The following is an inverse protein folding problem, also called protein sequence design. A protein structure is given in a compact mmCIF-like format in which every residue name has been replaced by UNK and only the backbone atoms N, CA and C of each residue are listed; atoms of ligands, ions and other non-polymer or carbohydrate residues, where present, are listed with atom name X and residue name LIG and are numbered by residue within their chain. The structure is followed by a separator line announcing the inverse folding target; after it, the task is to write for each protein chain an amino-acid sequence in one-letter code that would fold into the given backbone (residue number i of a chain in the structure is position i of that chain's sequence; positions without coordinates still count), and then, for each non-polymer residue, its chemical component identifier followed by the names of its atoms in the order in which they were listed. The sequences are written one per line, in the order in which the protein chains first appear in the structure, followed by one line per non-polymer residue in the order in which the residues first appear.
data_IF_378525271425
#
_entry.id   IF_378525271425
#
_cell.length_a   1.000
_cell.length_b   1.000
_cell.length_c   1.000
_cell.angle_alpha   90.00
_cell.angle_beta   90.00
_cell.angle_gamma   90.00
#
_symmetry.space_group_name_H-M   'P 1'
#
loop_
_entity.id
_entity.type
_entity.pdbx_description
1 polymer ?
#
# COMPACT_ATOMS: atom_id res chain seq x y z
N UNK A 1 12.19 20.04 17.03
CA UNK A 1 11.43 19.88 15.45
C UNK A 1 12.18 20.23 14.68
N UNK A 2 12.70 19.07 14.53
CA UNK A 2 13.80 19.41 13.28
C UNK A 2 12.69 19.76 11.47
N UNK A 3 13.34 20.58 11.17
CA UNK A 3 12.75 21.48 9.81
C UNK A 3 13.65 19.66 8.61
N UNK A 4 12.18 19.07 7.93
CA UNK A 4 12.66 18.35 6.96
C UNK A 4 13.00 18.92 6.06
N UNK A 5 14.08 19.96 5.84
CA UNK A 5 14.73 20.60 4.74
C UNK A 5 15.77 20.10 3.76
N UNK A 6 16.78 19.19 4.64
CA UNK A 6 17.59 19.03 3.82
C UNK A 6 17.62 17.73 3.41
N UNK A 7 17.11 16.83 2.39
CA UNK A 7 17.06 15.55 1.76
C UNK A 7 16.68 16.05 0.22
N UNK A 8 17.49 16.09 -0.94
CA UNK A 8 17.96 16.27 -2.40
C UNK A 8 16.84 16.86 -3.05
N UNK A 9 16.88 16.77 -4.18
CA UNK A 9 16.58 18.09 -5.18
C UNK A 9 14.59 17.84 -5.17
N UNK A 10 14.06 19.48 -4.59
CA UNK A 10 13.08 19.98 -4.67
C UNK A 10 12.16 19.81 -6.05
N UNK A 11 13.09 19.94 -6.77
CA UNK A 11 12.25 19.90 -8.58
C UNK A 11 11.56 18.68 -8.78
N UNK A 12 11.54 17.65 -8.42
CA UNK A 12 10.93 16.88 -9.30
C UNK A 12 9.58 16.08 -8.76
N UNK A 13 9.15 16.25 -7.70
CA UNK A 13 8.23 15.52 -6.69
C UNK A 13 6.99 17.01 -6.72
N UNK A 14 5.58 16.39 -6.71
CA UNK A 14 4.28 17.58 -7.26
C UNK A 14 4.50 17.98 -5.79
N UNK A 15 3.76 19.07 -6.15
CA UNK A 15 3.69 20.17 -4.76
C UNK A 15 2.92 19.50 -3.85
N UNK A 16 1.30 18.81 -4.39
CA UNK A 16 0.74 18.17 -3.94
C UNK A 16 1.12 16.81 -2.67
N UNK A 17 2.23 15.82 -3.31
CA UNK A 17 2.72 14.81 -2.67
C UNK A 17 3.27 15.88 -1.47
N UNK A 18 4.21 17.03 -1.67
CA UNK A 18 5.00 17.47 -0.93
C UNK A 18 4.01 18.48 0.36
N UNK A 19 2.99 18.73 0.02
CA UNK A 19 1.70 19.09 0.97
C UNK A 19 1.74 17.85 1.73
N UNK A 20 1.05 17.19 1.54
CA UNK A 20 0.25 15.46 2.42
C UNK A 20 1.80 14.90 3.15
N UNK A 21 2.98 15.28 2.30
CA UNK A 21 4.29 14.74 3.69
C UNK A 21 4.67 15.84 4.81
N UNK A 22 4.23 16.98 4.21
CA UNK A 22 4.36 17.84 5.51
C UNK A 22 3.30 17.91 7.07
N UNK A 23 2.22 17.10 6.37
CA UNK A 23 1.22 16.81 7.72
C UNK A 23 1.46 15.50 7.98
N UNK A 24 2.23 14.71 7.63
CA UNK A 24 2.39 13.52 8.21
C UNK A 24 3.49 13.40 9.76
N UNK A 25 2.92 13.03 10.90
CA UNK A 25 3.30 12.93 11.75
C UNK A 25 4.56 11.70 12.29
N UNK A 26 5.70 12.57 12.08
CA UNK A 26 6.73 11.29 11.77
C UNK A 26 7.57 10.48 13.22
N UNK A 27 7.81 9.45 13.34
CA UNK A 27 8.97 9.42 14.11
C UNK A 27 10.06 8.83 13.43
N UNK A 28 11.08 9.08 13.69
CA UNK A 28 12.52 8.64 12.55
C UNK A 28 13.31 7.87 13.68
N UNK A 29 13.87 6.99 13.04
CA UNK A 29 13.99 5.68 13.58
C UNK A 29 15.89 5.64 13.37
N UNK A 30 16.31 5.07 14.10
CA UNK A 30 17.96 5.16 13.90
C UNK A 30 18.52 4.02 13.32
N UNK A 31 17.27 3.37 12.34
CA UNK A 31 17.95 3.10 10.78
C UNK A 31 17.51 4.12 9.60
N UNK A 32 17.04 5.14 9.56
CA UNK A 32 16.45 6.08 8.96
C UNK A 32 15.47 5.73 8.36
N UNK A 33 14.72 4.60 8.59
CA UNK A 33 13.26 4.60 8.10
C UNK A 33 12.62 5.61 9.19
N UNK A 34 10.90 5.60 9.16
CA UNK A 34 10.14 6.63 9.37
C UNK A 34 8.91 5.46 10.32
N UNK A 35 8.09 5.98 11.15
CA UNK A 35 6.60 5.33 11.64
C UNK A 35 6.09 6.63 11.42
N UNK A 36 4.65 6.62 10.79
CA UNK A 36 3.53 7.71 11.19
C UNK A 36 2.54 7.18 11.83
N UNK A 37 2.46 8.19 12.94
CA UNK A 37 1.45 8.23 13.99
C UNK A 37 0.43 8.90 12.97
N UNK A 38 -0.82 8.18 12.59
CA UNK A 38 -2.29 8.52 11.98
C UNK A 38 -2.08 7.63 10.55
N UNK A 39 -3.07 8.65 9.85
CA UNK A 39 -2.99 7.81 8.39
C UNK A 39 -1.72 8.33 7.19
N UNK A 40 -1.72 7.98 6.76
CA UNK A 40 -0.89 8.12 5.08
C UNK A 40 -1.36 8.25 4.11
N UNK A 41 -2.10 9.33 3.39
CA UNK A 41 -2.71 9.21 2.11
C UNK A 41 -1.97 9.38 1.09
N UNK A 42 -1.50 8.74 0.09
CA UNK A 42 -1.18 9.04 -1.45
C UNK A 42 -1.75 8.66 -2.29
N UNK A 43 -3.05 8.63 -2.73
CA UNK A 43 -4.31 8.72 -3.66
C UNK A 43 -4.21 10.18 -4.15
N UNK A 44 -4.24 9.21 -5.70
CA UNK A 44 -4.12 10.26 -7.07
C UNK A 44 -3.46 11.37 -7.27
N UNK A 45 -2.17 10.82 -6.98
CA UNK A 45 -0.68 11.88 -7.24
C UNK A 45 -0.23 11.31 -8.46
N UNK A 46 -0.50 10.58 -9.48
CA UNK A 46 0.01 10.13 -10.44
C UNK A 46 1.24 9.51 -10.38
N UNK A 47 1.45 8.75 -8.76
CA UNK A 47 2.69 7.96 -8.89
C UNK A 47 2.71 6.89 -9.66
N UNK A 48 3.88 6.01 -10.23
CA UNK A 48 4.26 4.78 -10.71
C UNK A 48 4.92 4.38 -10.57
N UNK A 49 5.23 4.60 -8.95
CA UNK A 49 5.90 4.33 -7.98
C UNK A 49 6.29 4.55 -6.30
N UNK A 50 5.83 3.77 -5.33
CA UNK A 50 5.85 4.67 -4.26
C UNK A 50 7.61 4.58 -3.52
N UNK A 51 8.43 4.52 -4.45
CA UNK A 51 9.64 4.76 -4.13
C UNK A 51 10.25 6.37 -4.82
N UNK A 52 8.61 7.03 -4.97
CA UNK A 52 8.98 8.61 -5.60
C UNK A 52 8.59 9.08 -4.42
N UNK A 53 8.15 8.29 -2.89
CA UNK A 53 7.83 9.30 -1.92
C UNK A 53 9.03 9.08 -0.93
N UNK A 54 9.57 10.46 -1.06
CA UNK A 54 11.15 10.10 -0.08
C UNK A 54 11.51 10.41 1.06
N UNK A 55 10.31 9.42 2.16
CA UNK A 55 11.21 9.04 2.77
C UNK A 55 10.26 7.36 2.95
N UNK A 56 11.58 6.88 3.86
CA UNK A 56 11.14 5.19 4.26
C UNK A 56 10.46 4.57 5.35
N UNK A 57 9.02 4.44 4.80
CA UNK A 57 8.24 4.42 5.84
C UNK A 57 8.55 2.82 6.43
N UNK A 58 8.18 2.29 7.62
CA UNK A 58 8.08 1.19 8.28
C UNK A 58 7.10 0.95 8.36
N UNK A 59 6.34 1.35 9.15
CA UNK A 59 4.92 1.69 9.76
C UNK A 59 4.07 2.68 9.83
N UNK A 60 2.84 2.29 9.85
CA UNK A 60 1.93 3.12 9.73
C UNK A 60 0.75 3.20 10.54
N UNK A 61 0.48 3.96 11.73
CA UNK A 61 -0.78 3.16 12.86
C UNK A 61 -1.76 3.49 12.87
N UNK A 62 -2.39 4.32 11.83
CA UNK A 62 -3.52 4.29 11.47
C UNK A 62 -3.82 3.80 9.46
N UNK A 63 -4.26 4.60 8.50
CA UNK A 63 -5.04 3.72 7.09
C UNK A 63 -3.86 4.43 6.95
N UNK A 64 -3.10 3.59 5.25
CA UNK A 64 -2.42 3.59 4.42
C UNK A 64 -3.01 3.59 3.28
N UNK A 65 -3.42 4.78 2.12
CA UNK A 65 -4.14 4.97 0.74
C UNK A 65 -3.38 5.42 -0.11
N UNK A 66 -2.69 4.46 -1.37
CA UNK A 66 -2.73 5.19 -2.17
C UNK A 66 -3.13 4.55 -3.54
N UNK A 67 -4.42 4.28 -3.50
CA UNK A 67 -5.66 4.14 -4.48
C UNK A 67 -4.90 4.96 -5.56
N UNK A 68 -5.76 4.99 -7.00
CA UNK A 68 -5.77 5.54 -7.99
C UNK A 68 -4.86 6.15 -8.07
N UNK A 69 -3.51 5.58 -8.12
CA UNK A 69 -2.28 6.00 -9.50
C UNK A 69 -2.45 5.23 -10.20
N UNK A 70 -0.68 5.06 -10.64
CA UNK A 70 -0.28 4.60 -11.89
C UNK A 70 1.02 3.34 -11.45
N UNK A 71 0.94 2.78 -9.98
CA UNK A 71 1.42 1.64 -9.60
C UNK A 71 1.67 0.36 -10.32
N UNK A 72 2.53 0.39 -10.43
CA UNK A 72 2.79 -1.51 -11.22
C UNK A 72 3.68 -2.47 -10.20
N UNK A 73 3.98 -1.60 -8.86
CA UNK A 73 4.39 -2.57 -8.14
C UNK A 73 3.96 -1.78 -6.06
N UNK A 74 4.07 -2.43 -5.34
CA UNK A 74 3.93 -2.00 -3.68
C UNK A 74 5.28 -2.00 -3.02
N UNK A 75 6.15 -1.76 -4.04
CA UNK A 75 7.56 -1.65 -3.41
C UNK A 75 7.25 -0.53 -3.04
N UNK A 76 8.25 0.11 -1.41
CA UNK A 76 8.30 0.93 -0.92
C UNK A 76 6.80 1.41 0.05
N UNK A 77 5.68 0.58 -0.17
CA UNK A 77 4.91 0.79 0.77
C UNK A 77 5.46 0.21 2.09
N UNK A 78 4.64 1.09 3.36
CA UNK A 78 5.21 -0.03 4.94
C UNK A 78 4.78 -1.32 5.28
N UNK A 79 6.20 -2.08 5.72
CA UNK A 79 6.39 -3.34 6.57
C UNK A 79 4.99 -4.13 6.98
N UNK A 80 4.33 -2.69 7.98
CA UNK A 80 3.20 -2.56 8.96
C UNK A 80 2.11 -1.60 8.71
N UNK A 81 0.79 -1.98 8.36
CA UNK A 81 -0.16 -0.85 8.72
C UNK A 81 -1.21 -1.46 9.66
N UNK A 82 -1.44 -0.67 10.97
CA UNK A 82 -2.25 -1.39 11.76
C UNK A 82 -3.65 -0.56 11.26
N UNK A 83 -4.12 -0.36 10.25
CA UNK A 83 -5.11 0.31 10.07
C UNK A 83 -5.76 -0.65 8.88
N UNK A 84 -6.07 0.05 7.98
CA UNK A 84 -6.86 0.04 6.48
C UNK A 84 -5.46 0.18 5.44
N UNK A 85 -5.34 -1.07 4.26
CA UNK A 85 -4.49 -0.68 3.31
C UNK A 85 -4.98 -0.67 2.13
N UNK A 86 -5.42 0.33 1.30
CA UNK A 86 -6.24 0.76 0.36
C UNK A 86 -5.12 1.06 -0.80
N UNK A 87 -5.18 -0.36 -1.73
CA UNK A 87 -4.11 0.09 -3.00
C UNK A 87 -4.83 -0.23 -4.36
N UNK A 88 -6.18 0.14 -4.30
CA UNK A 88 -7.30 -0.19 -5.66
C UNK A 88 -7.18 0.81 -6.73
N UNK A 89 -7.23 0.51 -8.04
CA UNK A 89 -7.19 1.69 -8.98
C UNK A 89 -5.83 1.70 -9.67
N UNK A 90 -5.16 0.54 -9.46
CA UNK A 90 -3.73 1.15 -9.76
C UNK A 90 -3.57 -0.01 -11.37
N UNK A 91 -2.15 -0.69 -11.20
CA UNK A 91 -1.47 -1.57 -12.42
C UNK A 91 -0.84 -2.84 -12.55
N UNK A 92 -1.21 -2.99 -10.91
CA UNK A 92 -0.56 -4.15 -10.53
C UNK A 92 -0.89 -5.46 -10.54
N UNK A 93 0.23 -6.22 -11.20
CA UNK A 93 0.16 -7.41 -11.71
C UNK A 93 0.20 -8.54 -10.48
N UNK A 94 0.94 -8.56 -9.40
CA UNK A 94 1.63 -9.22 -8.20
C UNK A 94 1.20 -7.80 -7.19
N UNK A 95 1.18 -8.76 -5.61
CA UNK A 95 1.36 -7.81 -4.50
C UNK A 95 2.56 -7.87 -4.19
N UNK A 96 3.60 -7.98 -4.71
CA UNK A 96 4.92 -7.97 -4.34
C UNK A 96 5.37 -6.15 -3.67
N UNK A 97 5.60 -6.44 -2.12
CA UNK A 97 6.01 -5.39 -2.10
C UNK A 97 5.44 -5.01 -0.97
N UNK A 98 3.83 -5.77 -0.77
CA UNK A 98 2.82 -5.38 -0.19
C UNK A 98 3.09 -5.03 1.32
N UNK A 99 2.61 -4.05 2.31
CA UNK A 99 2.33 -5.17 3.82
C UNK A 99 2.32 -6.16 4.12
N UNK A 100 3.29 -6.63 5.62
CA UNK A 100 3.67 -8.34 5.89
C UNK A 100 1.98 -8.54 6.70
N UNK A 101 1.63 -7.26 7.82
CA UNK A 101 0.61 -7.14 8.69
C UNK A 101 -0.23 -5.89 8.06
N UNK A 102 -1.91 -6.56 7.90
CA UNK A 102 -2.72 -4.90 8.15
C UNK A 102 -3.75 -5.70 9.10
N UNK A 103 -4.20 -4.23 10.20
CA UNK A 103 -4.78 -4.73 11.06
C UNK A 103 -6.17 -4.31 10.66
N UNK A 104 -6.40 -3.72 9.82
CA UNK A 104 -7.74 -3.35 8.76
C UNK A 104 -7.83 -4.11 7.75
N UNK A 105 -8.37 -3.99 6.71
CA UNK A 105 -8.77 -4.72 5.73
C UNK A 105 -7.56 -4.03 4.42
N UNK A 106 -7.68 -5.13 3.87
CA UNK A 106 -6.48 -4.90 2.55
C UNK A 106 -7.50 -4.91 1.44
N UNK A 107 -7.30 -3.38 0.49
CA UNK A 107 -8.24 -3.53 -0.58
C UNK A 107 -7.20 -3.42 -2.01
N UNK A 108 -6.74 -4.32 -2.60
CA UNK A 108 -6.54 -3.91 -4.13
C UNK A 108 -7.26 -4.56 -5.40
N UNK A 109 -8.70 -4.06 -5.28
CA UNK A 109 -9.67 -3.80 -6.08
C UNK A 109 -9.03 -3.41 -7.29
N UNK A 110 -9.71 -4.14 -8.88
CA UNK A 110 -9.30 -2.93 -9.98
C UNK A 110 -7.99 -2.42 -10.69
N UNK A 111 -7.27 -4.30 -10.22
CA UNK A 111 -5.55 -4.13 -10.84
C UNK A 111 -5.71 -5.09 -12.16
N UNK A 112 -4.75 -5.34 -12.63
CA UNK A 112 -4.04 -6.23 -12.86
C UNK A 112 -3.45 -7.72 -12.55
N UNK A 113 -4.28 -7.84 -11.48
CA UNK A 113 -3.57 -8.92 -10.67
C UNK A 113 -3.87 -10.11 -11.03
N UNK A 114 -2.80 -11.11 -11.79
CA UNK A 114 -2.41 -12.59 -12.23
C UNK A 114 -2.40 -13.41 -11.20
N UNK A 115 -1.78 -13.34 -10.26
CA UNK A 115 -1.44 -14.05 -8.44
C UNK A 115 -1.63 -13.27 -7.69
N UNK A 116 -1.66 -13.46 -6.57
CA UNK A 116 -2.05 -12.93 -5.21
C UNK A 116 -0.16 -12.66 -4.28
N UNK A 117 0.68 -13.16 -5.20
CA UNK A 117 1.64 -13.31 -4.26
C UNK A 117 2.31 -12.22 -4.29
N UNK A 118 3.21 -12.42 -3.27
CA UNK A 118 3.36 -11.05 -1.94
C UNK A 118 2.10 -10.41 -1.16
N UNK A 119 0.67 -10.56 -1.09
CA UNK A 119 -0.38 -10.88 -0.58
C UNK A 119 0.44 -10.45 0.98
N UNK A 120 -0.51 -9.57 2.12
CA UNK A 120 0.59 -9.39 3.64
C UNK A 120 0.12 -11.38 3.79
N UNK A 121 0.65 -11.90 5.03
CA UNK A 121 0.63 -13.13 5.46
C UNK A 121 -0.43 -12.74 6.27
N UNK A 122 -0.92 -11.94 7.22
CA UNK A 122 -2.21 -11.58 7.73
C UNK A 122 -2.94 -10.53 7.66
N UNK A 123 -4.12 -10.43 7.68
CA UNK A 123 -5.45 -9.34 7.21
C UNK A 123 -6.19 -9.66 8.64
N UNK A 124 -6.50 -8.66 9.23
CA UNK A 124 -7.06 -9.15 10.38
C UNK A 124 -8.91 -8.52 10.35
N UNK A 125 -9.41 -7.53 9.03
CA UNK A 125 -10.10 -7.25 8.55
C UNK A 125 -10.33 -8.43 7.24
N UNK A 126 -11.00 -7.32 6.35
CA UNK A 126 -11.45 -8.16 4.81
C UNK A 126 -10.09 -8.06 4.18
N UNK A 127 -10.13 -9.33 3.28
CA UNK A 127 -9.16 -8.90 1.94
C UNK A 127 -10.11 -9.11 0.93
N UNK A 128 -9.97 -7.68 0.13
CA UNK A 128 -10.61 -7.39 -1.29
C UNK A 128 -9.74 -7.67 -2.08
N UNK A 129 -10.06 -8.54 -3.59
CA UNK A 129 -9.03 -8.47 -4.79
C UNK A 129 -9.92 -8.34 -5.64
N UNK A 130 -11.68 -7.98 -5.87
CA UNK A 130 -12.90 -8.00 -7.11
C UNK A 130 -12.02 -7.36 -7.88
N UNK A 131 -12.76 -7.79 -9.16
CA UNK A 131 -11.81 -7.06 -10.12
C UNK A 131 -10.53 -6.92 -10.86
N UNK A 132 -10.23 -8.44 -10.71
CA UNK A 132 -8.63 -8.59 -10.89
C UNK A 132 -8.30 -9.42 -12.59
N UNK A 133 -7.47 -10.23 -12.81
CA UNK A 133 -7.29 -11.09 -13.64
C UNK A 133 -7.17 -12.19 -13.27
N UNK A 134 -7.13 -12.89 -11.60
CA UNK A 134 -6.80 -14.29 -11.11
C UNK A 134 -7.60 -15.18 -11.43
N UNK A 135 -6.80 -16.55 -12.00
CA UNK A 135 -7.23 -17.88 -12.58
C UNK A 135 -6.96 -18.74 -10.87
N UNK A 136 -6.47 -18.70 -9.71
CA UNK A 136 -6.19 -19.28 -8.91
C UNK A 136 -6.47 -18.28 -7.87
N UNK A 137 -5.84 -18.66 -6.47
CA UNK A 137 -6.36 -17.98 -5.07
C UNK A 137 -4.81 -18.32 -4.61
N UNK A 138 -4.04 -19.07 -5.34
CA UNK A 138 -2.33 -19.36 -4.72
C UNK A 138 -2.30 -17.70 -4.55
N UNK A 139 -1.22 -17.57 -2.99
CA UNK A 139 -0.15 -16.53 -2.71
C UNK A 139 -1.25 -15.52 -1.93
N UNK A 140 -2.60 -16.28 -1.84
CA UNK A 140 -3.47 -15.30 -0.68
C UNK A 140 -3.15 -15.46 0.66
N UNK A 141 -3.50 -14.31 1.28
CA UNK A 141 -3.07 -14.37 3.02
C UNK A 141 -3.32 -15.48 3.92
N UNK A 142 -2.43 -15.76 4.28
CA UNK A 142 -2.22 -16.97 5.33
C UNK A 142 -3.30 -16.90 6.47
N UNK A 143 -3.96 -15.68 7.06
CA UNK A 143 -5.05 -15.11 7.65
C UNK A 143 -5.80 -14.02 7.75
N UNK A 144 -7.09 -14.46 6.91
CA UNK A 144 -8.37 -12.76 6.96
C UNK A 144 -8.90 -13.24 8.12
N UNK A 145 -9.45 -11.81 8.71
CA UNK A 145 -9.99 -12.20 9.98
C UNK A 145 -11.72 -11.76 9.31
N UNK A 146 -11.72 -11.37 8.70
CA UNK A 146 -13.21 -10.83 7.92
C UNK A 146 -13.37 -11.47 7.02
N UNK A 147 -13.76 -10.76 5.60
CA UNK A 147 -14.24 -11.68 4.39
C UNK A 147 -12.70 -11.68 3.30
N UNK A 148 -13.30 -12.53 2.66
CA UNK A 148 -12.40 -12.88 1.43
C UNK A 148 -12.78 -12.79 0.21
N UNK A 149 -13.23 -11.11 -0.30
CA UNK A 149 -13.87 -11.04 -1.94
C UNK A 149 -12.79 -11.34 -2.83
N UNK A 150 -13.29 -11.83 -3.62
CA UNK A 150 -12.47 -12.31 -4.96
C UNK A 150 -13.66 -12.13 -6.02
N UNK A 151 -14.98 -11.66 -6.30
CA UNK A 151 -16.22 -11.50 -7.19
C UNK A 151 -15.05 -10.83 -8.72
N UNK A 152 -15.47 -10.98 -9.92
CA UNK A 152 -15.25 -10.53 -11.02
C UNK A 152 -13.46 -10.82 -11.08
N UNK A 153 -13.13 -12.37 -11.40
CA UNK A 153 -12.32 -12.75 -11.64
C UNK A 153 -12.27 -14.16 -12.41
N UNK A 154 -11.11 -14.52 -13.02
CA UNK A 154 -11.16 -15.36 -14.08
C UNK A 154 -10.93 -17.08 -13.08
N UNK A 155 -11.10 -17.19 -12.27
CA UNK A 155 -11.35 -18.30 -11.11
C UNK A 155 -12.21 -19.54 -11.82
N UNK A 156 -11.05 -20.82 -12.26
CA UNK A 156 -11.77 -21.83 -12.76
C UNK A 156 -12.14 -22.85 -12.20
N UNK A 157 -11.65 -22.70 -10.18
CA UNK A 157 -11.86 -23.50 -9.53
C UNK A 157 -11.94 -22.62 -8.43
N UNK A 158 -12.60 -23.25 -6.89
CA UNK A 158 -13.03 -22.55 -6.07
C UNK A 158 -12.37 -23.11 -5.15
#
# INVERSE_FOLDING_TARGET
MKKLSNFYQVSQISEELKDRLRKLRLIKLSDGRFDVLGDAYFSHLDLNSLLEVPIRIRRVTGDFKCNNNQLTSLNGAPERVDGNFICGDNQLTTLEGAPKYVGGSFNCIRNKLTSLNGAPERVDGDFCCDYNQLTTLEGAPKFVGGGFLCCYNQLTTL
#
